data_IF_061552799065
#
_entry.id   IF_061552799065
#
_cell.length_a   1.000
_cell.length_b   1.000
_cell.length_c   1.000
_cell.angle_alpha   90.00
_cell.angle_beta   90.00
_cell.angle_gamma   90.00
#
_symmetry.space_group_name_H-M   'P 1'
#
loop_
_entity.id
_entity.type
_entity.pdbx_description
1 polymer ?
#
# COMPACT_ATOMS: atom_id res chain seq x y z
N UNK A 1 -2.38 11.94 -29.58
CA UNK A 1 -3.79 11.36 -30.03
C UNK A 1 -4.38 12.15 -31.47
N UNK A 2 -3.95 13.18 -31.53
CA UNK A 2 -4.85 13.81 -32.87
C UNK A 2 -4.03 12.89 -34.78
N UNK A 3 -2.89 12.55 -33.81
CA UNK A 3 -1.93 11.84 -35.48
C UNK A 3 -1.87 10.54 -35.73
N UNK A 4 -2.76 9.66 -34.77
CA UNK A 4 -2.83 8.31 -34.69
C UNK A 4 -4.27 7.68 -34.69
N UNK A 5 -5.43 8.59 -34.64
CA UNK A 5 -6.63 8.01 -35.03
C UNK A 5 -7.50 9.06 -35.67
N UNK A 6 -8.26 8.67 -36.77
CA UNK A 6 -9.02 9.55 -37.30
C UNK A 6 -10.54 9.11 -36.99
N UNK A 7 -11.24 10.07 -36.34
CA UNK A 7 -12.72 10.63 -35.77
C UNK A 7 -13.28 9.18 -36.77
N UNK A 8 -14.00 8.53 -36.02
CA UNK A 8 -14.82 7.03 -36.43
C UNK A 8 -14.13 6.40 -36.72
N UNK A 9 -13.04 5.94 -36.49
CA UNK A 9 -11.91 4.93 -36.40
C UNK A 9 -12.59 3.91 -35.17
N UNK A 10 -12.59 2.89 -35.13
CA UNK A 10 -12.98 1.93 -34.26
C UNK A 10 -11.65 1.64 -33.57
N UNK A 11 -11.13 1.92 -32.64
CA UNK A 11 -10.16 1.60 -31.47
C UNK A 11 -10.23 0.16 -30.86
N UNK A 12 -9.26 -0.64 -30.80
CA UNK A 12 -9.33 -1.60 -30.38
C UNK A 12 -8.24 -1.59 -29.02
N UNK A 13 -8.62 -1.93 -27.84
CA UNK A 13 -8.14 -2.04 -26.90
C UNK A 13 -7.62 -3.42 -26.29
N UNK A 14 -6.38 -3.75 -25.85
CA UNK A 14 -6.12 -5.49 -25.89
C UNK A 14 -5.52 -4.90 -23.98
N UNK A 15 -6.11 -5.58 -22.91
CA UNK A 15 -5.65 -5.66 -21.41
C UNK A 15 -5.09 -6.89 -21.10
N UNK A 16 -3.72 -6.58 -20.88
CA UNK A 16 -2.98 -7.68 -20.18
C UNK A 16 -2.75 -7.66 -18.97
N UNK A 17 -2.73 -8.37 -17.82
CA UNK A 17 -2.24 -8.47 -16.04
C UNK A 17 -1.70 -9.27 -16.59
N UNK A 18 -0.13 -9.24 -15.52
CA UNK A 18 1.25 -10.32 -15.73
C UNK A 18 1.25 -9.93 -14.20
N UNK A 19 1.68 -10.65 -13.72
CA UNK A 19 3.04 -11.08 -12.60
C UNK A 19 4.15 -10.50 -12.87
N UNK A 20 4.74 -10.52 -11.66
CA UNK A 20 6.47 -10.29 -11.46
C UNK A 20 7.13 -10.91 -12.40
N UNK A 21 6.98 -12.37 -12.60
CA UNK A 21 7.49 -13.23 -13.62
C UNK A 21 7.37 -12.83 -15.39
N UNK A 22 6.13 -12.27 -15.18
CA UNK A 22 5.54 -11.78 -16.63
C UNK A 22 4.48 -12.89 -17.31
N UNK A 23 4.05 -13.78 -16.38
CA UNK A 23 2.44 -14.30 -16.74
C UNK A 23 1.47 -13.83 -16.91
N UNK A 24 0.78 -14.40 -17.45
CA UNK A 24 -0.68 -13.47 -17.65
C UNK A 24 -1.63 -14.32 -16.42
N UNK A 25 -1.93 -13.07 -15.29
CA UNK A 25 -3.29 -13.61 -14.97
C UNK A 25 -4.53 -13.22 -15.13
N UNK A 26 -5.63 -14.38 -15.11
CA UNK A 26 -6.74 -13.97 -15.43
C UNK A 26 -7.23 -13.46 -14.12
N UNK A 27 -7.87 -12.40 -14.10
CA UNK A 27 -8.98 -11.77 -12.79
C UNK A 27 -10.33 -12.74 -12.94
N UNK A 28 -11.11 -13.41 -12.26
CA UNK A 28 -12.28 -13.68 -11.73
C UNK A 28 -12.85 -12.14 -11.50
N UNK A 29 -14.52 -12.46 -11.38
CA UNK A 29 -15.51 -11.43 -11.41
C UNK A 29 -15.76 -11.41 -10.04
N UNK A 30 -14.39 -11.71 -8.74
CA UNK A 30 -14.67 -11.67 -7.69
C UNK A 30 -13.74 -11.14 -7.19
N UNK A 31 -12.04 -10.74 -7.92
CA UNK A 31 -10.99 -10.17 -7.72
C UNK A 31 -11.11 -9.03 -7.92
N UNK A 32 -10.52 -8.48 -6.62
CA UNK A 32 -10.17 -6.62 -6.77
C UNK A 32 -8.56 -6.32 -6.57
N UNK A 33 -8.09 -5.49 -7.85
CA UNK A 33 -6.98 -5.13 -7.06
C UNK A 33 -6.59 -3.86 -6.52
N UNK A 34 -5.94 -3.37 -5.41
CA UNK A 34 -5.48 -2.48 -4.96
C UNK A 34 -3.86 -1.97 -5.63
N UNK A 35 -3.27 -0.74 -5.70
CA UNK A 35 -2.06 -0.13 -6.14
C UNK A 35 -1.55 -0.27 -4.49
N UNK A 36 -0.29 -0.59 -4.11
CA UNK A 36 0.55 -0.57 -3.52
C UNK A 36 1.91 -0.75 -3.20
N UNK A 37 2.72 -0.67 -2.06
CA UNK A 37 4.51 -0.22 -2.60
C UNK A 37 4.83 0.41 -1.26
N UNK A 38 5.99 0.25 -0.88
CA UNK A 38 6.88 -0.87 -1.37
C UNK A 38 6.74 -2.38 -0.97
N UNK A 39 7.20 -3.25 -1.41
CA UNK A 39 7.15 -4.76 -0.81
C UNK A 39 7.62 -4.54 0.84
N UNK A 40 7.23 -4.95 1.78
CA UNK A 40 7.80 -5.26 3.04
C UNK A 40 8.10 -6.74 3.66
N UNK A 41 7.27 -7.52 3.16
CA UNK A 41 7.93 -9.03 3.58
C UNK A 41 7.61 -10.02 1.87
N UNK A 42 8.08 -10.88 2.00
CA UNK A 42 8.49 -11.76 0.80
C UNK A 42 8.75 -13.02 1.42
N UNK A 43 7.86 -14.22 1.20
CA UNK A 43 8.32 -15.53 1.51
C UNK A 43 8.74 -15.44 3.11
N UNK A 44 7.93 -14.66 4.09
CA UNK A 44 8.48 -14.17 5.07
C UNK A 44 9.77 -13.77 5.46
N UNK A 45 10.47 -13.58 5.00
CA UNK A 45 11.67 -12.41 5.01
C UNK A 45 11.29 -11.06 4.47
N UNK A 46 12.12 -10.24 5.60
CA UNK A 46 11.73 -8.45 5.15
C UNK A 46 12.66 -8.67 3.61
N UNK A 47 11.85 -7.67 2.95
CA UNK A 47 12.32 -7.52 1.72
C UNK A 47 12.40 -6.43 0.91
N UNK A 48 12.05 -5.36 1.94
CA UNK A 48 12.23 -3.97 1.56
C UNK A 48 13.51 -3.52 0.53
N UNK A 49 13.43 -2.87 -0.41
CA UNK A 49 14.30 -2.48 -1.22
C UNK A 49 13.99 -0.60 -2.04
N UNK A 50 14.70 -0.03 -1.20
CA UNK A 50 14.47 1.55 -1.61
C UNK A 50 14.63 1.82 -3.05
N UNK A 51 15.75 0.99 -3.76
CA UNK A 51 16.18 1.07 -5.44
C UNK A 51 14.94 0.55 -6.04
N UNK A 52 14.89 -0.54 -5.84
CA UNK A 52 14.05 -1.94 -6.87
C UNK A 52 12.40 -1.61 -6.51
N UNK A 53 11.95 -0.83 -5.82
CA UNK A 53 10.55 -0.67 -5.19
C UNK A 53 10.38 1.00 -5.80
N UNK A 54 11.45 1.51 -6.20
CA UNK A 54 11.29 2.88 -6.37
C UNK A 54 10.91 4.09 -5.32
N UNK A 55 11.60 3.84 -4.38
CA UNK A 55 11.77 4.52 -3.11
C UNK A 55 12.54 5.93 -3.16
N UNK A 56 13.55 5.29 -3.37
CA UNK A 56 14.65 6.15 -4.05
C UNK A 56 14.94 6.51 -5.14
N UNK A 57 14.66 7.99 -5.36
CA UNK A 57 14.55 8.60 -6.55
C UNK A 57 15.79 9.26 -6.88
N UNK A 58 16.16 9.02 -8.28
CA UNK A 58 17.47 9.60 -8.58
C UNK A 58 17.51 11.12 -8.50
N UNK A 59 16.42 11.49 -8.73
CA UNK A 59 16.45 13.34 -8.76
C UNK A 59 15.36 14.08 -7.77
N UNK A 60 15.34 12.87 -6.70
CA UNK A 60 15.45 13.34 -5.38
C UNK A 60 15.79 12.61 -4.49
N UNK A 61 17.23 13.22 -4.13
CA UNK A 61 18.05 12.19 -2.97
C UNK A 61 17.12 12.13 -1.54
N UNK A 62 16.20 13.04 -1.24
CA UNK A 62 15.92 12.59 0.33
C UNK A 62 14.56 12.36 -0.32
N UNK A 63 14.21 11.43 -1.17
CA UNK A 63 12.52 11.17 -0.83
C UNK A 63 12.15 9.73 -0.14
N UNK A 64 14.00 9.31 0.05
CA UNK A 64 14.18 7.52 0.66
C UNK A 64 13.91 7.76 1.81
N UNK A 65 14.94 9.18 2.21
CA UNK A 65 14.65 9.30 3.87
C UNK A 65 13.73 9.45 4.22
N UNK A 66 12.95 11.10 3.61
CA UNK A 66 11.43 11.74 4.15
C UNK A 66 10.43 10.83 3.87
N UNK A 67 9.84 9.95 3.20
CA UNK A 67 8.80 9.19 2.79
C UNK A 67 9.28 7.58 3.29
N UNK A 68 10.66 7.16 3.37
CA UNK A 68 10.72 5.81 3.50
C UNK A 68 11.28 5.15 4.88
N UNK A 69 12.68 5.62 5.48
CA UNK A 69 13.20 5.80 6.54
C UNK A 69 13.29 6.36 7.88
N UNK A 70 12.50 7.46 7.39
CA UNK A 70 11.75 8.98 8.57
C UNK A 70 10.45 7.91 8.87
N UNK A 71 10.38 7.45 10.54
CA UNK A 71 8.74 7.33 11.01
C UNK A 71 7.47 8.38 10.10
N UNK A 72 6.66 7.92 10.08
CA UNK A 72 5.42 8.21 9.20
C UNK A 72 4.17 7.26 9.42
N UNK A 73 2.92 7.90 9.76
CA UNK A 73 2.01 6.88 9.70
C UNK A 73 1.59 6.12 8.83
N UNK A 74 1.61 5.07 8.17
CA UNK A 74 1.31 3.83 7.50
C UNK A 74 0.23 2.93 7.38
N UNK A 75 -0.07 2.41 6.70
CA UNK A 75 -1.28 1.81 6.26
C UNK A 75 -0.43 -0.13 5.12
N UNK A 76 -0.84 -1.36 6.24
CA UNK A 76 0.39 -1.99 6.00
C UNK A 76 -1.06 -3.35 5.19
N UNK A 77 -0.78 -3.84 4.60
CA UNK A 77 -1.78 -5.09 3.74
C UNK A 77 -0.45 -6.07 3.91
N UNK A 78 -1.33 -7.48 4.40
CA UNK A 78 -0.51 -8.57 4.61
C UNK A 78 -1.40 -9.97 4.09
N UNK A 79 -0.61 -11.18 3.97
CA UNK A 79 -1.15 -12.37 4.48
C UNK A 79 -0.41 -13.13 5.05
N UNK A 80 -0.85 -13.95 5.96
CA UNK A 80 -0.35 -15.12 6.88
C UNK A 80 -0.19 -16.51 5.93
N UNK A 81 0.85 -16.95 6.82
CA UNK A 81 0.63 -18.95 6.40
C UNK A 81 -0.71 -19.40 5.83
N UNK A 82 -1.87 -18.83 6.62
CA UNK A 82 -3.07 -19.50 6.54
C UNK A 82 -4.20 -18.96 4.95
N UNK A 83 -3.42 -17.93 4.79
CA UNK A 83 -4.01 -16.95 3.88
C UNK A 83 -4.82 -16.19 4.56
N UNK A 84 -4.92 -15.76 5.80
CA UNK A 84 -5.86 -14.88 6.76
C UNK A 84 -5.41 -13.47 6.20
N UNK A 85 -6.25 -12.15 5.88
CA UNK A 85 -5.44 -11.01 6.00
C UNK A 85 -5.54 -10.37 7.27
N UNK A 86 -4.03 -9.69 6.84
CA UNK A 86 -3.54 -8.63 7.92
C UNK A 86 -3.24 -7.04 7.42
N UNK A 87 -4.80 -6.34 7.90
CA UNK A 87 -4.76 -5.03 7.25
C UNK A 87 -4.18 -4.28 8.65
N UNK A 88 -3.13 -3.64 8.86
CA UNK A 88 -2.70 -3.02 10.34
C UNK A 88 -2.37 -1.00 9.62
N UNK A 89 -2.97 -0.53 10.59
CA UNK A 89 -1.95 0.74 10.53
C UNK A 89 -1.43 1.24 11.68
N UNK A 90 -0.54 1.85 11.22
CA UNK A 90 0.43 2.90 12.61
C UNK A 90 0.27 4.36 12.75
N UNK A 91 -0.49 4.94 13.72
CA UNK A 91 -0.46 6.41 13.95
C UNK A 91 0.90 6.93 13.94
N UNK A 92 1.06 7.93 13.46
CA UNK A 92 2.54 8.69 13.56
C UNK A 92 1.99 10.25 13.36
N UNK A 93 3.53 10.67 13.35
CA UNK A 93 3.79 12.52 13.56
C UNK A 93 2.84 12.98 14.95
N UNK A 94 2.81 12.37 16.01
CA UNK A 94 1.92 12.61 16.97
C UNK A 94 3.08 12.60 18.27
N UNK A 95 3.49 13.70 18.90
CA UNK A 95 4.70 13.99 19.78
C UNK A 95 3.59 13.45 21.13
N UNK A 96 4.72 12.40 21.56
CA UNK A 96 3.58 12.32 23.17
C UNK A 96 2.94 10.86 22.70
N UNK A 97 2.56 10.33 21.40
CA UNK A 97 1.85 9.31 21.27
C UNK A 97 2.14 8.18 20.10
N UNK A 98 2.48 8.47 19.35
CA UNK A 98 3.42 7.86 18.11
C UNK A 98 4.24 9.00 17.13
N UNK A 99 5.07 8.42 16.96
CA UNK A 99 6.01 8.61 15.86
C UNK A 99 5.86 8.17 14.39
N UNK A 100 5.17 7.08 14.53
CA UNK A 100 5.05 6.34 13.28
C UNK A 100 6.10 5.14 13.39
N UNK A 101 6.20 4.46 12.13
CA UNK A 101 6.99 3.91 11.22
C UNK A 101 7.87 3.96 10.00
N UNK A 102 8.73 3.54 10.48
CA UNK A 102 9.63 3.79 8.79
C UNK A 102 9.46 2.37 8.43
N UNK A 103 10.16 2.13 6.72
CA UNK A 103 9.46 0.88 6.45
C UNK A 103 10.34 -0.27 6.68
N UNK A 104 11.35 -0.18 6.96
CA UNK A 104 11.99 -1.39 7.32
C UNK A 104 11.39 -1.86 8.99
N UNK A 105 11.02 -0.81 9.58
CA UNK A 105 10.23 -1.03 11.31
C UNK A 105 9.19 -1.75 10.65
N UNK A 106 8.31 -1.25 9.47
CA UNK A 106 6.78 -1.80 9.13
C UNK A 106 7.24 -3.37 8.81
N UNK A 107 8.39 -3.34 7.87
CA UNK A 107 8.31 -4.61 7.61
C UNK A 107 8.57 -5.75 8.76
N UNK A 108 9.29 -5.28 9.90
CA UNK A 108 9.45 -5.87 10.89
C UNK A 108 8.89 -6.57 11.72
N UNK A 109 7.47 -5.58 11.36
CA UNK A 109 6.17 -5.49 12.42
C UNK A 109 5.04 -6.28 11.91
N UNK A 110 5.16 -6.32 10.31
CA UNK A 110 4.38 -7.02 9.90
C UNK A 110 5.35 -8.77 9.96
N UNK A 111 6.14 -9.09 10.07
CA UNK A 111 6.92 -9.92 10.05
C UNK A 111 6.58 -10.48 11.13
N UNK A 112 6.58 -9.99 11.88
CA UNK A 112 6.58 -10.49 13.86
C UNK A 112 4.69 -10.69 13.91
N UNK A 113 4.28 -10.10 13.02
CA UNK A 113 2.59 -10.31 13.41
C UNK A 113 2.38 -12.07 12.16
N UNK A 114 3.33 -12.19 11.74
CA UNK A 114 3.28 -13.51 11.43
C UNK A 114 2.68 -13.13 9.56
N UNK A 115 2.90 -11.97 8.87
CA UNK A 115 2.81 -11.81 7.42
C UNK A 115 3.85 -12.47 6.84
N UNK A 116 3.40 -13.90 5.29
CA UNK A 116 4.43 -14.31 4.85
C UNK A 116 4.78 -13.19 3.34
N UNK A 117 3.71 -12.38 3.12
CA UNK A 117 3.63 -11.57 2.08
C UNK A 117 3.36 -10.44 3.26
N UNK A 118 3.99 -8.96 2.44
CA UNK A 118 3.32 -8.09 2.86
C UNK A 118 3.64 -6.58 2.02
N UNK A 119 3.07 -5.77 1.97
CA UNK A 119 3.26 -4.26 1.73
C UNK A 119 2.50 -3.03 2.06
N UNK A 120 2.73 -1.98 1.80
CA UNK A 120 2.78 -0.65 2.31
C UNK A 120 1.99 -0.42 1.58
N UNK A 121 0.81 0.62 1.98
CA UNK A 121 -0.34 0.75 1.23
C UNK A 121 0.07 2.56 1.66
N UNK A 122 -0.59 3.61 0.77
CA UNK A 122 -0.80 4.69 0.88
C UNK A 122 -1.09 5.27 2.67
N UNK A 123 -0.03 6.20 2.87
CA UNK A 123 0.32 6.35 4.53
C UNK A 123 0.28 7.97 4.83
N UNK A 124 0.94 8.80 5.62
CA UNK A 124 1.09 9.89 6.18
C UNK A 124 -0.73 10.39 6.53
N UNK A 125 -1.13 11.62 5.88
CA UNK A 125 -2.40 12.01 6.52
C UNK A 125 -3.37 10.65 6.04
N UNK A 126 -3.37 10.21 4.89
CA UNK A 126 -4.16 9.33 4.61
C UNK A 126 -4.66 7.77 5.35
N UNK A 127 -3.53 7.62 6.02
CA UNK A 127 -3.66 6.40 7.15
C UNK A 127 -4.79 6.77 8.24
N UNK A 128 -5.78 5.73 7.59
CA UNK A 128 -7.46 5.54 8.25
C UNK A 128 -7.86 4.63 8.66
N UNK A 129 -8.38 4.07 9.71
CA UNK A 129 -8.88 2.98 9.64
C UNK A 129 -10.28 3.13 10.49
N UNK A 130 -11.39 2.70 10.36
CA UNK A 130 -12.68 3.07 10.59
C UNK A 130 -13.08 0.75 10.86
N UNK A 131 -13.51 0.71 11.95
CA UNK A 131 -13.53 -0.26 12.68
C UNK A 131 -15.34 -0.20 13.22
N UNK A 132 -16.54 -0.98 12.18
CA UNK A 132 -17.79 -1.07 12.36
C UNK A 132 -18.61 0.42 12.43
N UNK A 133 -17.83 1.40 11.50
CA UNK A 133 -18.52 2.52 11.46
C UNK A 133 -17.62 3.97 12.04
N UNK A 134 -16.79 3.50 12.81
CA UNK A 134 -16.46 4.26 14.08
C UNK A 134 -14.80 4.49 13.42
N UNK A 135 -13.68 5.39 13.25
CA UNK A 135 -12.40 5.99 13.26
C UNK A 135 -11.65 5.22 14.53
N UNK A 136 -10.89 4.12 14.38
CA UNK A 136 -10.15 3.45 15.18
C UNK A 136 -8.47 4.59 14.97
N UNK A 137 -7.97 4.95 14.50
CA UNK A 137 -7.12 5.53 14.01
C UNK A 137 -7.05 7.16 14.37
N UNK A 138 -6.14 7.54 14.95
CA UNK A 138 -6.25 9.24 15.01
C UNK A 138 -5.02 9.71 13.70
N UNK A 139 -5.79 10.57 13.10
CA UNK A 139 -5.47 11.64 12.19
C UNK A 139 -4.02 12.09 11.94
N UNK A 140 -3.16 12.23 11.09
CA UNK A 140 -2.49 12.62 11.62
C UNK A 140 -2.20 14.34 10.90
N UNK A 141 -2.85 14.46 9.90
CA UNK A 141 -2.94 16.18 9.08
C UNK A 141 -3.80 17.16 9.93
N UNK A 142 -3.55 18.39 10.94
CA UNK A 142 -3.96 18.95 11.33
C UNK A 142 -5.60 19.71 11.13
N UNK A 143 -5.75 19.24 10.01
CA UNK A 143 -7.80 19.36 9.44
C UNK A 143 -8.15 17.98 9.62
N UNK A 144 -7.34 17.15 9.88
CA UNK A 144 -8.45 15.69 10.37
C UNK A 144 -8.21 14.88 9.38
N UNK A 145 -9.51 13.76 9.44
CA UNK A 145 -9.17 12.67 8.65
C UNK A 145 -9.04 13.48 6.93
N UNK A 146 -8.22 13.09 6.28
CA UNK A 146 -8.28 13.24 4.88
C UNK A 146 -8.85 12.35 4.09
N UNK A 147 -9.29 13.18 2.62
CA UNK A 147 -10.10 12.68 1.35
C UNK A 147 -9.46 11.79 0.99
N UNK A 148 -9.09 10.10 0.59
CA UNK A 148 -8.61 9.44 0.35
C UNK A 148 -9.47 9.10 -1.34
N UNK A 149 -8.30 8.86 -2.59
CA UNK A 149 -8.89 8.45 -3.78
C UNK A 149 -9.73 7.12 -3.69
N UNK A 150 -8.98 6.20 -2.70
CA UNK A 150 -9.62 4.36 -2.61
C UNK A 150 -9.57 4.29 -1.51
N UNK A 151 -9.87 3.13 -1.17
CA UNK A 151 -10.32 2.83 0.17
C UNK A 151 -10.04 1.02 0.39
N UNK A 152 -10.12 0.22 1.02
CA UNK A 152 -10.48 -1.13 1.47
C UNK A 152 -11.28 -1.20 2.66
N UNK A 153 -12.54 -2.19 2.05
CA UNK A 153 -13.74 -2.25 2.69
C UNK A 153 -13.52 -3.65 2.40
N UNK A 154 -13.06 -4.32 4.13
CA UNK A 154 -13.89 -5.52 4.62
C UNK A 154 -15.36 -6.34 5.03
N UNK A 155 -16.27 -6.44 4.10
CA UNK A 155 -17.33 -7.23 4.37
C UNK A 155 -17.30 -8.41 4.91
N UNK A 156 -17.98 -8.02 5.97
CA UNK A 156 -18.50 -10.03 6.66
C UNK A 156 -19.39 -10.12 5.75
N UNK A 157 -19.10 -10.96 4.55
CA UNK A 157 -20.48 -12.12 4.20
C UNK A 157 -20.87 -13.01 4.88
N UNK A 158 -21.74 -13.02 5.83
CA UNK A 158 -22.07 -14.23 6.54
C UNK A 158 -22.38 -15.39 5.84
#
# INVERSE_FOLDING_TARGET
>A
MRSHAVPGSVLRVEDRITDARGRRVELGPRDDIVNGGPQLVRDGRVAVDYGTDGTAHPGNPTAAYTWGIKRNPRTFLGTDARGRILLVTSAGRQPGYSDGLGLNEGAELMRRLGAVNAMNLDGGGSTAMAVHGRLVTMPSDAAGERPVGDGLFLKNTG
#
